data_IF_690585014190
#
_entry.id   IF_690585014190
#
_cell.length_a   1.000
_cell.length_b   1.000
_cell.length_c   1.000
_cell.angle_alpha   90.00
_cell.angle_beta   90.00
_cell.angle_gamma   90.00
#
_symmetry.space_group_name_H-M   'P 1'
#
loop_
_entity.id
_entity.type
_entity.pdbx_description
1 polymer ?
#
# COMPACT_ATOMS: atom_id res chain seq x y z
N UNK A 1 -18.99 -6.38 -2.91
CA UNK A 1 -19.36 -5.69 -1.38
C UNK A 1 -20.14 -5.71 -0.39
N UNK A 2 -20.05 -6.39 0.65
CA UNK A 2 -20.85 -6.40 1.77
C UNK A 2 -20.73 -5.59 2.70
N UNK A 3 -20.15 -4.23 2.07
CA UNK A 3 -19.81 -2.99 2.92
C UNK A 3 -21.30 -2.58 3.05
N UNK A 4 -21.25 -2.31 4.51
CA UNK A 4 -22.41 -2.12 5.77
C UNK A 4 -23.45 -1.00 5.47
N UNK A 5 -24.90 -0.64 6.04
CA UNK A 5 -25.20 0.74 5.30
C UNK A 5 -24.24 2.18 6.08
N UNK A 6 -23.53 1.54 6.85
CA UNK A 6 -22.62 3.33 7.23
C UNK A 6 -21.01 2.52 6.75
N UNK A 7 -20.61 3.21 6.10
CA UNK A 7 -19.22 3.29 5.37
C UNK A 7 -18.69 3.85 6.76
N UNK A 8 -17.19 2.60 6.46
CA UNK A 8 -16.33 2.60 7.68
C UNK A 8 -16.92 2.13 8.97
N UNK A 9 -17.66 0.82 8.92
CA UNK A 9 -18.72 0.37 9.75
C UNK A 9 -18.68 -0.87 9.53
N UNK A 10 -18.79 -1.58 8.22
CA UNK A 10 -18.77 -2.84 7.83
C UNK A 10 -18.08 -4.06 9.41
N UNK A 11 -19.22 -4.84 9.86
CA UNK A 11 -18.82 -5.66 10.39
C UNK A 11 -18.15 -7.20 9.45
N UNK A 12 -16.70 -7.25 9.69
CA UNK A 12 -16.68 -8.55 9.04
C UNK A 12 -16.26 -10.05 9.62
N UNK A 13 -17.38 -10.05 10.99
CA UNK A 13 -17.14 -11.66 11.62
C UNK A 13 -17.66 -12.60 10.82
N UNK A 14 -18.57 -12.18 9.42
CA UNK A 14 -18.63 -13.65 8.86
C UNK A 14 -18.14 -13.14 7.24
N UNK A 15 -17.67 -12.72 7.47
CA UNK A 15 -16.78 -12.14 6.10
C UNK A 15 -15.56 -13.43 5.66
N UNK A 16 -15.83 -13.68 4.38
CA UNK A 16 -14.70 -14.95 4.00
C UNK A 16 -13.59 -14.53 3.33
N UNK A 17 -12.20 -14.80 3.07
CA UNK A 17 -11.13 -14.33 2.73
C UNK A 17 -11.08 -13.93 1.40
N UNK A 18 -12.14 -14.64 0.93
CA UNK A 18 -12.35 -14.37 -0.78
C UNK A 18 -12.89 -12.66 -0.61
N UNK A 19 -13.79 -12.69 0.20
CA UNK A 19 -14.68 -10.90 0.45
C UNK A 19 -13.65 -9.98 1.10
N UNK A 20 -12.66 -10.18 1.96
CA UNK A 20 -11.43 -9.53 2.26
C UNK A 20 -10.99 -8.69 0.91
N UNK A 21 -10.57 -10.01 -0.33
CA UNK A 21 -9.84 -9.86 -0.92
C UNK A 21 -10.70 -9.30 -2.45
N UNK A 22 -11.66 -9.37 -2.51
CA UNK A 22 -12.71 -8.54 -3.48
C UNK A 22 -12.89 -7.15 -2.79
N UNK A 23 -12.63 -7.13 -1.52
CA UNK A 23 -12.89 -5.34 -1.32
C UNK A 23 -11.81 -4.61 -0.82
N UNK A 24 -10.17 -5.24 -1.07
CA UNK A 24 -8.72 -4.44 -1.42
C UNK A 24 -9.05 -4.14 -2.76
N UNK A 25 -9.38 -5.24 -3.66
CA UNK A 25 -9.33 -4.67 -4.99
C UNK A 25 -10.22 -3.23 -5.46
N UNK A 26 -11.51 -3.10 -5.12
CA UNK A 26 -12.23 -2.42 -4.81
C UNK A 26 -11.70 -0.86 -3.92
N UNK A 27 -11.24 -1.00 -3.31
CA UNK A 27 -10.55 -0.23 -2.84
C UNK A 27 -9.13 0.40 -3.46
N UNK A 28 -8.46 -0.19 -3.99
CA UNK A 28 -7.49 -0.08 -4.86
C UNK A 28 -7.93 0.74 -5.84
N UNK A 29 -9.02 0.01 -6.69
CA UNK A 29 -9.67 0.57 -7.89
C UNK A 29 -10.33 1.91 -7.86
N UNK A 30 -10.90 2.47 -6.61
CA UNK A 30 -11.31 3.88 -5.67
C UNK A 30 -10.26 4.75 -5.47
N UNK A 31 -9.47 4.04 -5.26
CA UNK A 31 -8.10 4.73 -4.89
C UNK A 31 -7.69 5.73 -6.18
N UNK A 32 -7.68 4.84 -7.26
CA UNK A 32 -7.40 5.34 -8.36
C UNK A 32 -7.84 6.63 -8.89
N UNK A 33 -9.35 6.08 -9.11
CA UNK A 33 -10.00 7.09 -9.44
C UNK A 33 -10.13 8.06 -8.40
N UNK A 34 -9.81 7.97 -7.48
CA UNK A 34 -10.39 9.31 -6.34
C UNK A 34 -8.64 9.83 -6.78
N UNK A 35 -7.75 9.64 -6.91
CA UNK A 35 -6.51 10.10 -7.41
C UNK A 35 -6.49 11.16 -8.86
N UNK A 36 -7.23 10.43 -9.33
CA UNK A 36 -7.13 11.10 -10.84
C UNK A 36 -8.15 12.48 -10.63
N UNK A 37 -9.30 12.10 -10.08
CA UNK A 37 -10.36 13.16 -9.59
C UNK A 37 -9.50 14.14 -8.64
N UNK A 38 -8.83 13.98 -8.05
CA UNK A 38 -8.20 14.70 -7.38
C UNK A 38 -6.96 15.96 -7.93
N UNK A 39 -6.33 15.09 -9.18
CA UNK A 39 -5.18 15.16 -9.99
C UNK A 39 -6.01 16.46 -10.90
N UNK A 40 -6.44 16.22 -11.31
CA UNK A 40 -7.63 16.81 -12.31
C UNK A 40 -8.35 18.36 -12.27
N UNK A 41 -8.73 17.93 -11.07
CA UNK A 41 -9.43 19.03 -10.44
C UNK A 41 -8.86 20.12 -10.01
N UNK A 42 -7.54 19.66 -9.28
CA UNK A 42 -6.25 20.51 -8.75
C UNK A 42 -5.59 21.18 -10.43
N UNK A 43 -5.41 20.72 -11.29
CA UNK A 43 -5.09 21.27 -12.43
C UNK A 43 -6.26 22.35 -13.34
N UNK A 44 -7.57 22.08 -13.33
CA UNK A 44 -8.62 22.93 -13.47
C UNK A 44 -8.97 24.07 -12.45
N UNK A 45 -8.13 24.17 -11.37
CA UNK A 45 -8.29 25.22 -10.40
C UNK A 45 -7.19 25.89 -10.14
N UNK A 46 -6.24 25.54 -10.81
CA UNK A 46 -5.18 26.23 -11.07
C UNK A 46 -5.29 26.90 -12.31
N UNK A 47 -5.85 26.01 -13.12
CA UNK A 47 -6.11 27.30 -14.68
C UNK A 47 -6.97 28.58 -14.50
N UNK A 48 -8.06 28.13 -13.61
CA UNK A 48 -8.84 29.65 -13.35
C UNK A 48 -8.31 30.68 -12.06
N UNK A 49 -6.98 30.13 -11.90
CA UNK A 49 -6.90 30.77 -10.77
C UNK A 49 -7.06 30.64 -9.12
N UNK A 50 -8.43 29.22 -9.20
CA UNK A 50 -9.07 29.32 -7.64
C UNK A 50 -8.63 28.56 -7.03
N UNK A 51 -7.61 27.71 -7.34
CA UNK A 51 -6.61 27.52 -6.47
C UNK A 51 -5.51 28.12 -5.58
N UNK A 52 -5.35 29.39 -5.78
CA UNK A 52 -4.81 30.21 -4.75
C UNK A 52 -5.78 30.65 -4.00
N UNK A 53 -7.02 30.32 -3.67
CA UNK A 53 -8.32 30.97 -2.71
C UNK A 53 -8.50 29.92 -2.13
N UNK A 54 -7.80 28.44 -2.73
CA UNK A 54 -8.04 27.63 -1.50
C UNK A 54 -7.49 27.05 -0.34
N UNK A 55 -7.80 27.41 0.78
CA UNK A 55 -6.73 27.00 1.88
C UNK A 55 -5.28 26.12 2.00
N UNK A 56 -4.35 26.50 2.30
CA UNK A 56 -3.16 25.75 2.10
C UNK A 56 -3.30 23.98 2.92
N UNK A 57 -4.09 24.23 4.20
CA UNK A 57 -4.11 23.01 4.93
C UNK A 57 -4.99 21.89 4.21
N UNK A 58 -5.79 22.59 3.85
CA UNK A 58 -6.81 21.74 2.74
C UNK A 58 -5.84 21.37 1.33
N UNK A 59 -5.39 21.74 0.63
CA UNK A 59 -4.00 21.94 0.00
C UNK A 59 -4.01 20.60 0.36
N UNK A 60 -2.97 20.80 1.32
CA UNK A 60 -2.11 19.76 1.72
C UNK A 60 -2.32 18.27 2.32
N UNK A 61 -3.85 18.76 2.53
CA UNK A 61 -4.61 17.43 2.98
C UNK A 61 -4.64 16.59 1.79
N UNK A 62 -5.46 17.21 0.53
CA UNK A 62 -5.27 17.06 -0.72
C UNK A 62 -4.56 15.88 -1.24
N UNK A 63 -2.98 17.04 -1.27
CA UNK A 63 -1.83 16.31 -1.56
C UNK A 63 -1.20 14.73 -0.74
N UNK A 64 -1.70 14.96 0.50
CA UNK A 64 -1.49 13.48 1.26
C UNK A 64 -2.06 12.65 0.35
N UNK A 65 -3.64 13.04 0.34
CA UNK A 65 -4.74 11.89 -0.10
C UNK A 65 -4.20 11.14 -1.58
N UNK A 66 -3.45 12.22 -2.46
CA UNK A 66 -2.47 11.42 -3.63
C UNK A 66 -1.23 10.73 -3.34
N UNK A 67 -0.45 10.54 -2.47
CA UNK A 67 -0.15 10.20 -1.59
C UNK A 67 -0.50 8.86 -1.25
N UNK A 68 -0.79 8.73 -0.18
CA UNK A 68 -2.01 8.11 0.46
C UNK A 68 -2.40 7.07 -0.29
N UNK A 69 -3.23 7.31 -1.56
CA UNK A 69 -4.12 6.52 -2.57
C UNK A 69 -2.85 5.77 -3.10
N UNK A 70 -1.75 6.03 -3.48
CA UNK A 70 -0.44 5.15 -4.09
C UNK A 70 -0.12 4.35 -3.16
N UNK A 71 0.18 4.82 -1.65
CA UNK A 71 0.89 3.57 -0.78
C UNK A 71 -0.24 2.69 -0.66
N UNK A 72 -1.34 2.80 -0.31
CA UNK A 72 -2.44 2.04 -0.28
C UNK A 72 -2.73 1.12 -1.39
N UNK A 73 -2.46 1.62 -2.79
CA UNK A 73 -2.66 0.28 -3.66
C UNK A 73 -1.07 0.09 -3.97
N UNK A 74 -0.10 0.41 -3.56
CA UNK A 74 1.33 -0.69 -3.25
C UNK A 74 1.00 -1.59 -2.42
N UNK A 75 0.46 -1.16 -1.03
CA UNK A 75 0.60 -2.03 0.41
C UNK A 75 -0.63 -3.21 0.05
N UNK A 76 -1.49 -2.88 -0.98
CA UNK A 76 -2.65 -3.67 -1.09
C UNK A 76 -2.67 -4.25 -1.73
N UNK A 77 -1.66 -4.28 -3.00
CA UNK A 77 -1.39 -5.29 -4.13
C UNK A 77 -0.20 -6.23 -3.46
N UNK A 78 0.51 -6.06 -2.39
CA UNK A 78 1.32 -6.63 -1.50
C UNK A 78 0.83 -7.64 -0.68
N UNK A 79 -0.57 -7.51 -0.15
CA UNK A 79 -1.66 -8.27 0.32
C UNK A 79 -2.28 -9.18 0.08
N UNK A 80 -2.89 -8.37 -1.82
CA UNK A 80 -3.23 -9.29 -2.76
C UNK A 80 -2.32 -10.85 -2.87
N UNK A 81 -1.23 -10.41 -2.96
CA UNK A 81 -0.34 -11.36 -3.50
C UNK A 81 -0.30 -12.36 -2.73
N UNK A 82 0.08 -11.85 -1.38
CA UNK A 82 -0.16 -12.96 0.28
C UNK A 82 -1.15 -13.74 0.08
N UNK A 83 -2.11 -13.39 -0.13
CA UNK A 83 -3.52 -13.63 -0.25
C UNK A 83 -3.63 -14.83 -1.66
N UNK A 84 -3.42 -14.77 -2.43
CA UNK A 84 -3.92 -15.64 -3.30
C UNK A 84 -2.16 -16.56 -3.50
N UNK A 85 -1.20 -16.53 -3.08
CA UNK A 85 -0.39 -17.44 -2.71
C UNK A 85 -0.77 -18.27 -1.31
N UNK A 86 -1.80 -17.77 -0.94
CA UNK A 86 -1.75 -18.80 0.51
C UNK A 86 -0.94 -18.70 1.44
N UNK A 87 0.14 -16.95 1.74
CA UNK A 87 1.42 -16.54 2.31
C UNK A 87 0.88 -15.48 3.39
N UNK A 88 -0.30 -15.17 3.95
CA UNK A 88 -0.25 -14.40 4.84
C UNK A 88 0.20 -14.52 6.29
N UNK A 89 0.29 -13.40 6.27
CA UNK A 89 1.51 -12.99 7.82
C UNK A 89 1.06 -12.22 8.60
N UNK A 90 1.52 -11.75 9.91
CA UNK A 90 1.69 -11.05 10.53
C UNK A 90 2.15 -9.59 9.78
N UNK A 91 2.70 -9.44 9.04
CA UNK A 91 2.93 -8.05 8.16
C UNK A 91 2.33 -7.91 7.30
N UNK A 92 1.00 -8.43 6.41
CA UNK A 92 -0.02 -8.28 5.79
C UNK A 92 -1.21 -7.68 6.34
N UNK A 93 -1.21 -8.46 7.35
CA UNK A 93 -2.59 -8.02 8.79
C UNK A 93 -2.17 -6.86 9.15
N UNK A 94 -0.71 -6.12 9.43
CA UNK A 94 -0.69 -5.03 10.10
C UNK A 94 -0.30 -3.77 9.17
N UNK A 95 -0.40 -4.35 7.92
CA UNK A 95 0.24 -3.23 6.74
C UNK A 95 -1.58 -2.85 6.47
N UNK A 96 -2.31 -3.93 6.53
CA UNK A 96 -3.93 -3.66 6.38
C UNK A 96 -4.46 -2.69 7.41
N UNK A 97 -3.92 -3.28 8.33
CA UNK A 97 -4.56 -2.57 9.72
C UNK A 97 -4.05 -0.85 9.63
N UNK A 98 -2.82 -0.45 9.29
CA UNK A 98 -1.87 0.55 9.13
C UNK A 98 -2.52 1.50 8.31
N UNK A 99 -3.10 0.60 6.96
CA UNK A 99 -3.80 1.50 5.21
C UNK A 99 -5.52 1.99 6.77
N UNK A 100 -6.08 1.18 7.04
CA UNK A 100 -7.20 1.43 7.82
C UNK A 100 -6.71 2.72 8.75
N UNK A 101 -6.23 2.65 9.69
CA UNK A 101 -5.94 3.96 10.62
C UNK A 101 -5.21 4.91 10.43
N UNK A 102 -4.38 4.99 9.12
CA UNK A 102 -4.08 6.23 8.36
C UNK A 102 -5.15 6.64 7.69
N UNK A 103 -6.79 5.82 7.17
CA UNK A 103 -7.76 6.49 6.59
C UNK A 103 -8.55 7.30 7.55
N UNK A 104 -8.70 6.66 9.52
CA UNK A 104 -8.86 6.59 10.07
C UNK A 104 -8.85 8.89 10.05
N UNK A 105 -7.06 8.68 10.53
CA UNK A 105 -6.30 9.99 10.70
C UNK A 105 -6.43 10.98 9.60
N UNK A 106 -7.09 10.58 8.04
CA UNK A 106 -7.30 11.52 7.20
C UNK A 106 -8.97 11.83 7.20
N UNK A 107 -9.84 11.77 7.09
CA UNK A 107 -11.26 11.45 7.66
C UNK A 107 -11.43 12.49 8.67
N UNK A 108 -10.57 12.73 9.59
CA UNK A 108 -10.49 13.79 11.04
C UNK A 108 -9.57 15.03 9.97
N UNK A 109 -8.34 15.13 8.98
CA UNK A 109 -8.25 15.91 8.52
C UNK A 109 -8.82 16.33 7.38
N UNK A 110 -9.57 16.01 6.83
CA UNK A 110 -10.42 16.44 5.64
C UNK A 110 -11.22 17.40 6.55
N UNK A 111 -11.90 17.06 7.81
CA UNK A 111 -12.79 17.61 8.53
C UNK A 111 -12.34 18.90 8.89
N UNK A 112 -11.19 18.63 9.65
CA UNK A 112 -10.45 20.28 9.94
C UNK A 112 -9.98 20.99 8.91
N UNK A 113 -9.34 20.42 7.69
CA UNK A 113 -8.72 21.17 6.99
C UNK A 113 -9.75 22.16 6.14
N UNK A 114 -10.71 21.27 5.57
CA UNK A 114 -11.73 21.89 4.56
C UNK A 114 -12.54 23.16 5.42
N UNK A 115 -12.72 23.07 6.69
CA UNK A 115 -13.86 23.98 7.34
C UNK A 115 -13.03 24.58 8.49
N UNK A 116 -11.68 24.71 8.19
CA UNK A 116 -10.67 25.96 8.91
C UNK A 116 -10.55 27.42 8.52
N UNK A 117 -11.23 27.33 7.18
CA UNK A 117 -11.44 28.61 7.08
C UNK A 117 -12.71 28.51 6.12
N UNK A 118 -13.44 30.01 6.07
CA UNK A 118 -15.11 30.00 5.13
C UNK A 118 -14.63 30.84 4.51
N UNK A 119 -14.13 32.15 4.57
CA UNK A 119 -13.97 33.02 3.17
C UNK A 119 -13.98 32.75 1.79
N UNK A 120 -12.96 31.22 1.30
CA UNK A 120 -13.13 30.79 0.05
C UNK A 120 -14.44 29.89 -0.19
N UNK A 121 -15.55 29.76 0.65
CA UNK A 121 -16.45 29.07 0.05
C UNK A 121 -17.29 29.84 -0.83
N UNK A 122 -17.65 30.11 -1.35
CA UNK A 122 -18.22 30.95 -2.71
C UNK A 122 -18.97 29.76 -3.47
N UNK A 123 -20.16 29.50 -2.91
CA UNK A 123 -21.59 28.46 -3.31
C UNK A 123 -21.77 28.76 -4.83
N UNK A 124 -22.03 30.10 -4.76
CA UNK A 124 -22.53 30.56 -6.58
C UNK A 124 -21.41 30.66 -7.40
N UNK A 125 -19.74 30.15 -6.98
CA UNK A 125 -18.71 29.97 -7.86
C UNK A 125 -18.85 28.66 -8.51
N UNK A 126 -18.95 28.43 -9.53
CA UNK A 126 -18.79 26.75 -10.10
C UNK A 126 -17.07 26.52 -10.03
N UNK A 127 -16.03 27.08 -9.76
CA UNK A 127 -14.87 26.54 -9.22
C UNK A 127 -14.93 26.00 -7.73
N UNK A 128 -15.19 26.80 -7.25
CA UNK A 128 -15.75 26.32 -5.44
C UNK A 128 -16.31 25.02 -5.09
N UNK A 129 -17.43 25.25 -6.41
CA UNK A 129 -17.97 23.15 -6.59
C UNK A 129 -16.76 22.27 -7.25
N UNK A 130 -16.25 22.73 -7.59
CA UNK A 130 -14.71 21.83 -7.55
C UNK A 130 -13.91 21.37 -6.58
N UNK A 131 -13.92 22.47 -6.08
CA UNK A 131 -13.06 22.23 -4.65
C UNK A 131 -14.08 21.29 -3.68
N UNK A 132 -15.59 21.85 -3.76
CA UNK A 132 -16.30 21.29 -2.76
C UNK A 132 -16.36 19.53 -2.91
N UNK A 133 -16.61 19.00 -4.41
CA UNK A 133 -16.54 17.46 -4.51
C UNK A 133 -15.17 17.23 -4.45
N UNK A 134 -13.90 18.45 -4.20
CA UNK A 134 -12.85 17.54 -3.80
C UNK A 134 -13.12 16.98 -2.30
N UNK A 135 -13.28 17.75 -1.16
CA UNK A 135 -13.60 17.08 -0.27
C UNK A 135 -14.26 16.27 -0.06
N UNK A 136 -15.77 16.37 -0.74
CA UNK A 136 -16.57 14.88 -0.69
C UNK A 136 -15.92 14.00 -1.08
N UNK A 137 -15.61 13.76 -2.08
CA UNK A 137 -15.23 12.28 -2.85
C UNK A 137 -13.34 12.09 -2.06
N UNK A 138 -12.63 13.16 -1.61
CA UNK A 138 -11.49 12.88 -1.05
C UNK A 138 -11.90 12.12 0.32
N UNK A 139 -13.20 12.65 0.90
CA UNK A 139 -13.69 12.35 2.47
C UNK A 139 -13.79 10.86 2.43
N UNK A 140 -15.04 10.86 1.36
CA UNK A 140 -16.19 9.42 1.19
C UNK A 140 -15.24 8.23 1.00
N UNK A 141 -13.70 8.80 -0.11
CA UNK A 141 -13.03 7.34 0.03
C UNK A 141 -12.17 7.17 1.57
N UNK A 142 -11.82 8.08 1.92
CA UNK A 142 -10.88 7.81 3.31
C UNK A 142 -11.94 7.27 4.72
N UNK A 143 -13.22 7.53 4.25
CA UNK A 143 -14.48 6.77 5.12
C UNK A 143 -14.68 5.24 4.95
N UNK A 144 -14.74 5.25 3.52
CA UNK A 144 -14.07 3.71 2.98
C UNK A 144 -13.57 2.89 3.33
N UNK A 145 -12.22 3.39 3.20
CA UNK A 145 -10.94 2.77 3.70
C UNK A 145 -10.89 2.62 5.29
N UNK A 146 -11.58 3.09 6.01
CA UNK A 146 -11.61 3.28 7.60
C UNK A 146 -11.80 1.56 7.93
N UNK A 147 -12.79 0.61 6.86
CA UNK A 147 -13.12 -0.65 6.67
C UNK A 147 -11.98 -1.82 6.56
N UNK A 148 -10.98 -1.39 6.13
CA UNK A 148 -9.39 -1.95 6.06
C UNK A 148 -8.75 -2.22 7.31
N UNK A 149 -9.33 -1.11 8.88
CA UNK A 149 -8.96 -1.88 9.91
C UNK A 149 -9.38 -3.04 10.69
N UNK A 150 -11.00 -2.80 10.05
CA UNK A 150 -12.11 -4.08 10.42
C UNK A 150 -11.48 -5.51 9.76
N UNK A 151 -11.42 -5.30 8.46
CA UNK A 151 -10.62 -6.49 7.31
C UNK A 151 -9.51 -7.08 7.84
N UNK A 152 -8.76 -6.13 8.79
CA UNK A 152 -7.40 -6.61 9.29
C UNK A 152 -7.68 -7.61 9.97
N UNK A 153 -8.33 -7.33 11.16
CA UNK A 153 -8.55 -8.25 12.17
C UNK A 153 -9.64 -9.85 12.08
N UNK A 154 -9.83 -9.62 10.91
CA UNK A 154 -10.23 -10.79 9.89
C UNK A 154 -9.67 -11.62 9.40
N UNK A 155 -8.87 -10.91 8.32
CA UNK A 155 -7.21 -11.07 7.73
C UNK A 155 -6.52 -11.88 8.72
N UNK A 156 -6.41 -11.64 9.96
CA UNK A 156 -5.60 -12.34 10.96
C UNK A 156 -6.03 -14.07 11.36
N UNK A 157 -7.14 -14.23 11.09
CA UNK A 157 -7.54 -15.68 10.93
C UNK A 157 -6.97 -16.50 10.38
N UNK A 158 -7.08 -15.72 8.86
CA UNK A 158 -6.11 -16.49 7.90
C UNK A 158 -4.45 -16.58 8.17
N UNK A 159 -3.56 -16.26 8.84
CA UNK A 159 -2.99 -16.16 9.08
C UNK A 159 -2.12 -17.43 9.18
N UNK A 160 -1.10 -17.49 8.14
CA UNK A 160 -0.40 -18.62 8.33
C UNK A 160 0.14 -19.11 9.72
N UNK A 161 -0.08 -19.99 10.75
CA UNK A 161 0.40 -20.18 11.77
C UNK A 161 1.19 -21.14 11.45
N UNK A 162 2.67 -20.40 11.04
CA UNK A 162 3.98 -21.50 10.72
C UNK A 162 3.94 -22.32 11.44
N UNK A 163 3.95 -23.58 10.64
CA UNK A 163 4.26 -24.49 11.31
C UNK A 163 5.56 -24.86 10.69
N UNK A 164 6.42 -24.35 11.98
CA UNK A 164 8.16 -24.42 12.19
C UNK A 164 7.96 -26.03 11.67
N UNK A 165 8.59 -26.33 10.70
CA UNK A 165 9.17 -27.39 10.20
C UNK A 165 10.51 -27.31 11.53
N UNK A 166 10.26 -28.18 12.19
CA UNK A 166 11.56 -28.50 12.71
C UNK A 166 12.07 -29.39 12.51
N UNK A 167 12.99 -28.75 11.53
CA UNK A 167 13.75 -29.76 10.87
C UNK A 167 14.71 -30.34 12.07
N UNK A 168 14.19 -31.16 12.89
CA UNK A 168 14.89 -32.63 13.53
C UNK A 168 15.89 -32.79 13.16
N UNK A 169 16.90 -32.31 13.52
CA UNK A 169 18.54 -33.02 12.63
C UNK A 169 18.38 -34.05 13.85
N UNK A 170 18.81 -35.08 13.56
CA UNK A 170 19.25 -36.54 14.12
C UNK A 170 20.50 -36.49 14.38
N UNK A 171 21.71 -36.10 15.08
CA UNK A 171 22.50 -36.45 14.76
C UNK A 171 23.06 -37.10 16.04
N UNK A 172 22.88 -38.74 15.61
CA UNK A 172 23.53 -39.84 16.53
C UNK A 172 22.56 -39.93 17.98
N UNK A 173 21.38 -40.23 18.15
CA UNK A 173 20.72 -40.41 18.87
C UNK A 173 20.50 -39.77 19.68
N UNK A 174 21.25 -38.31 20.18
CA UNK A 174 20.74 -37.26 21.22
C UNK A 174 19.99 -36.05 20.62
N UNK A 175 18.80 -36.78 21.10
CA UNK A 175 17.30 -35.07 21.16
C UNK A 175 17.93 -34.31 21.71
N UNK A 176 18.14 -32.94 20.93
CA UNK A 176 18.16 -31.51 21.85
C UNK A 176 17.30 -30.99 21.13
N UNK A 177 16.90 -30.59 22.72
CA UNK A 177 15.80 -29.37 22.94
C UNK A 177 16.36 -28.11 22.46
N UNK A 178 14.82 -27.95 21.45
CA UNK A 178 15.52 -26.33 21.33
C UNK A 178 15.74 -25.13 22.03
N UNK A 179 15.60 -25.13 23.11
CA UNK A 179 15.52 -24.04 24.39
C UNK A 179 17.04 -24.12 24.60
N UNK A 180 18.10 -25.09 24.62
CA UNK A 180 19.91 -24.76 24.49
C UNK A 180 20.59 -24.51 23.70
N UNK A 181 20.03 -23.88 22.94
CA UNK A 181 20.35 -22.87 21.33
C UNK A 181 20.76 -21.32 21.80
N UNK A 182 21.80 -21.12 22.73
CA UNK A 182 22.06 -19.86 22.77
C UNK A 182 22.93 -19.60 21.07
N UNK A 183 21.97 -18.36 21.09
CA UNK A 183 22.58 -17.16 20.20
C UNK A 183 23.89 -17.08 20.08
N UNK A 184 24.82 -17.92 19.68
CA UNK A 184 25.90 -17.80 19.01
C UNK A 184 25.88 -16.86 17.84
N UNK A 185 27.23 -15.65 18.38
CA UNK A 185 26.97 -15.02 17.34
C UNK A 185 27.52 -15.16 15.46
N UNK A 186 26.56 -15.98 14.55
CA UNK A 186 26.86 -15.59 13.71
C UNK A 186 27.82 -14.45 13.12
N UNK A 187 28.84 -14.51 12.90
CA UNK A 187 29.46 -13.97 11.54
C UNK A 187 29.03 -14.52 10.16
N UNK A 188 27.97 -13.06 9.69
CA UNK A 188 27.72 -13.36 8.66
C UNK A 188 29.07 -13.37 7.77
N UNK A 189 29.29 -14.82 6.54
CA UNK A 189 30.54 -14.48 5.51
C UNK A 189 29.23 -14.16 4.71
N UNK A 190 29.21 -12.96 4.11
CA UNK A 190 29.32 -11.88 3.07
C UNK A 190 29.25 -12.70 2.02
N UNK A 191 27.53 -13.01 1.05
CA UNK A 191 27.51 -13.28 0.05
C UNK A 191 28.42 -12.70 -0.96
N UNK A 192 29.43 -11.97 -1.31
CA UNK A 192 30.31 -10.68 -1.97
C UNK A 192 30.51 -11.90 -3.58
N UNK A 193 31.06 -13.09 -3.38
CA UNK A 193 31.36 -13.83 -4.48
C UNK A 193 29.89 -14.14 -5.51
N UNK A 194 28.86 -14.13 -5.05
CA UNK A 194 27.60 -14.14 -6.14
C UNK A 194 27.21 -13.18 -6.64
N UNK A 195 27.59 -12.20 -6.29
CA UNK A 195 26.87 -10.54 -6.56
C UNK A 195 28.11 -9.93 -7.53
N UNK A 196 29.31 -10.22 -7.73
CA UNK A 196 30.28 -9.53 -8.14
C UNK A 196 30.45 -10.27 -9.71
N UNK A 197 30.05 -11.80 -9.76
CA UNK A 197 30.16 -12.60 -10.63
C UNK A 197 28.73 -11.80 -11.59
N UNK A 198 27.46 -11.43 -11.27
CA UNK A 198 26.54 -11.24 -11.77
C UNK A 198 26.67 -9.72 -12.56
N UNK A 199 27.15 -8.82 -11.83
CA UNK A 199 27.32 -7.55 -12.02
C UNK A 199 28.71 -7.13 -12.75
N UNK A 200 29.60 -8.00 -12.20
CA UNK A 200 30.97 -7.25 -12.90
C UNK A 200 31.33 -8.48 -14.66
N UNK A 201 31.24 -9.60 -14.27
CA UNK A 201 31.76 -10.53 -15.26
C UNK A 201 31.04 -11.09 -16.20
N UNK A 202 29.67 -10.90 -15.92
CA UNK A 202 28.32 -11.08 -16.78
C UNK A 202 28.54 -9.78 -18.00
N UNK A 203 28.53 -8.59 -17.64
CA UNK A 203 28.72 -7.28 -18.62
C UNK A 203 29.84 -7.29 -20.06
N UNK A 204 30.92 -7.62 -19.15
CA UNK A 204 32.16 -7.80 -19.65
C UNK A 204 32.04 -9.05 -20.69
N UNK A 205 31.55 -10.58 -20.36
CA UNK A 205 31.34 -11.45 -21.47
C UNK A 205 30.53 -11.30 -22.54
N UNK A 206 29.62 -10.24 -22.33
CA UNK A 206 28.37 -10.14 -23.21
C UNK A 206 29.08 -8.75 -24.34
N UNK A 207 30.20 -8.08 -23.81
CA UNK A 207 30.93 -7.03 -24.76
C UNK A 207 31.76 -7.78 -25.85
N UNK A 208 32.35 -8.72 -25.19
CA UNK A 208 33.80 -9.40 -25.46
C UNK A 208 32.74 -10.24 -26.49
N UNK A 209 31.85 -10.67 -26.49
CA UNK A 209 31.36 -11.80 -27.39
C UNK A 209 30.66 -10.59 -28.55
N UNK A 210 30.42 -10.11 -27.69
CA UNK A 210 29.39 -8.75 -29.59
C UNK A 210 30.81 -8.46 -30.48
N UNK A 211 31.62 -7.93 -29.71
CA UNK A 211 32.58 -7.30 -30.76
C UNK A 211 33.00 -8.37 -31.49
N UNK A 212 33.58 -9.53 -30.98
CA UNK A 212 33.77 -10.84 -31.84
C UNK A 212 33.02 -10.62 -33.26
N UNK A 213 31.96 -11.18 -32.76
CA UNK A 213 30.31 -11.34 -33.72
C UNK A 213 30.74 -10.22 -35.17
N UNK A 214 30.86 -8.80 -34.23
CA UNK A 214 30.95 -7.51 -35.43
C UNK A 214 31.97 -7.97 -36.10
N UNK A 215 33.05 -7.86 -34.83
CA UNK A 215 34.42 -8.33 -36.26
C UNK A 215 34.33 -8.83 -37.52
N UNK A 216 33.88 -10.28 -36.99
CA UNK A 216 33.93 -11.20 -38.07
C UNK A 216 32.56 -11.31 -39.36
N UNK A 217 31.88 -10.28 -38.98
CA UNK A 217 31.03 -9.16 -40.09
C UNK A 217 31.47 -8.44 -40.76
N UNK A 218 32.47 -7.85 -40.45
CA UNK A 218 33.10 -6.55 -40.53
C UNK A 218 34.62 -7.00 -41.49
N UNK A 219 34.49 -8.20 -41.91
CA UNK A 219 35.84 -8.53 -42.07
C UNK A 219 35.27 -9.66 -43.20
#
# INVERSE_FOLDING_TARGET
MSQGMFAGATDYSHQSLEDIKEDIEKWIEYGEETNKLITNSIVKLKETNFWNSVPFDFQSTLGGTIKYTNTFKSDGLLILEAINNGQITNKEVTLLRNLGNQAIEYNDHYGKTYNSESRWKDYSNPDFRIAEKLYQNGRDYVISLMDAQNASFRLEDYESKGESTVNKIDIQGKKIKTGDISQGNVKQESSTKFSLLYHIILPIIVIVLGSLIVYSITK
#
